data_IF_851138856335
#
_entry.id   IF_851138856335
#
_cell.length_a   1.000
_cell.length_b   1.000
_cell.length_c   1.000
_cell.angle_alpha   90.00
_cell.angle_beta   90.00
_cell.angle_gamma   90.00
#
_symmetry.space_group_name_H-M   'P 1'
#
loop_
_entity.id
_entity.type
_entity.pdbx_description
1 polymer ?
#
# COMPACT_ATOMS: atom_id res chain seq x y z
N UNK A 1 7.35 -11.28 -28.98
CA UNK A 1 8.43 -11.13 -28.19
C UNK A 1 8.49 -9.70 -27.42
N UNK A 2 8.42 -8.42 -28.10
CA UNK A 2 7.54 -6.89 -27.15
C UNK A 2 6.34 -7.33 -26.48
N UNK A 3 5.48 -7.77 -26.57
CA UNK A 3 4.62 -8.03 -25.68
C UNK A 3 4.65 -8.82 -24.55
N UNK A 4 5.58 -9.87 -24.23
CA UNK A 4 6.41 -10.81 -23.55
C UNK A 4 6.96 -10.02 -22.39
N UNK A 5 8.00 -9.10 -23.13
CA UNK A 5 8.60 -8.31 -22.52
C UNK A 5 8.33 -6.94 -21.35
N UNK A 6 7.25 -6.51 -22.28
CA UNK A 6 6.52 -5.10 -21.56
C UNK A 6 5.19 -6.03 -20.67
N UNK A 7 4.84 -7.06 -20.78
CA UNK A 7 4.24 -7.76 -19.64
C UNK A 7 5.11 -8.03 -18.31
N UNK A 8 6.29 -8.65 -18.80
CA UNK A 8 7.52 -9.36 -17.71
C UNK A 8 7.89 -7.57 -16.76
N UNK A 9 8.12 -6.69 -17.29
CA UNK A 9 7.83 -5.54 -16.84
C UNK A 9 7.04 -4.80 -16.41
N UNK A 10 6.05 -4.99 -16.64
CA UNK A 10 4.58 -4.90 -15.97
C UNK A 10 4.20 -5.20 -14.77
N UNK A 11 4.69 -6.84 -15.00
CA UNK A 11 4.34 -7.73 -13.66
C UNK A 11 5.29 -8.20 -13.08
N UNK A 12 6.50 -7.88 -12.80
CA UNK A 12 8.01 -8.70 -12.49
C UNK A 12 7.62 -9.22 -11.27
N UNK A 13 6.89 -9.02 -10.03
CA UNK A 13 6.75 -9.15 -9.08
C UNK A 13 6.40 -10.41 -9.19
N UNK A 14 4.77 -10.71 -10.46
CA UNK A 14 4.03 -11.97 -10.25
C UNK A 14 5.03 -12.57 -11.18
N UNK A 15 5.72 -12.45 -12.01
CA UNK A 15 6.52 -13.59 -12.94
C UNK A 15 8.05 -14.15 -12.00
N UNK A 16 8.32 -13.14 -10.85
CA UNK A 16 9.56 -13.76 -9.78
C UNK A 16 8.76 -14.55 -8.94
N UNK A 17 7.59 -14.53 -8.67
CA UNK A 17 6.38 -15.50 -7.57
C UNK A 17 6.21 -16.57 -8.51
N UNK A 18 5.68 -16.72 -9.69
CA UNK A 18 5.41 -17.88 -10.43
C UNK A 18 6.84 -18.52 -10.88
N UNK A 19 7.85 -17.92 -11.07
CA UNK A 19 9.19 -19.07 -11.47
C UNK A 19 9.70 -19.19 -9.83
N UNK A 20 9.64 -18.64 -9.13
CA UNK A 20 9.75 -19.38 -7.40
C UNK A 20 8.61 -20.63 -7.29
N UNK A 21 7.62 -20.84 -7.47
CA UNK A 21 6.34 -21.17 -7.22
C UNK A 21 7.02 -22.72 -8.32
N UNK A 22 6.98 -22.56 -9.58
CA UNK A 22 7.47 -23.10 -10.80
C UNK A 22 8.94 -23.57 -10.30
N UNK A 23 9.88 -23.11 -9.73
CA UNK A 23 11.30 -23.72 -9.33
C UNK A 23 11.08 -24.47 -8.13
N UNK A 24 10.14 -24.21 -7.00
CA UNK A 24 10.16 -25.22 -5.85
C UNK A 24 9.04 -26.60 -6.28
N UNK A 25 8.44 -26.14 -7.67
CA UNK A 25 7.58 -27.56 -7.41
C UNK A 25 8.64 -29.01 -8.43
N UNK A 26 9.53 -28.55 -8.87
CA UNK A 26 10.52 -29.26 -9.08
C UNK A 26 11.21 -30.06 -7.67
N UNK A 27 11.76 -29.43 -6.85
CA UNK A 27 12.10 -29.91 -5.19
C UNK A 27 10.38 -31.03 -4.76
N UNK A 28 9.77 -30.42 -4.59
CA UNK A 28 8.32 -30.56 -3.76
C UNK A 28 7.16 -30.82 -4.84
N UNK A 29 6.72 -31.64 -5.62
CA UNK A 29 5.89 -32.12 -7.01
C UNK A 29 4.76 -31.87 -6.18
N UNK A 30 3.88 -31.61 -7.18
CA UNK A 30 2.10 -30.54 -6.73
C UNK A 30 1.87 -31.61 -6.37
N UNK A 31 0.93 -31.11 -5.10
CA UNK A 31 -0.15 -32.94 -4.44
C UNK A 31 -1.34 -31.57 -4.45
N UNK A 32 -2.27 -32.68 -3.52
CA UNK A 32 -3.09 -31.94 -2.58
C UNK A 32 -2.70 -31.37 -1.31
N UNK A 33 -1.72 -30.77 -0.67
CA UNK A 33 -1.20 -30.06 -0.07
C UNK A 33 -0.96 -28.63 -0.31
N UNK A 34 -1.07 -28.32 -1.34
CA UNK A 34 -0.24 -27.30 -2.37
C UNK A 34 -1.78 -25.79 -1.30
N UNK A 35 -2.95 -26.80 -1.78
CA UNK A 35 -4.33 -26.27 -1.37
C UNK A 35 -4.27 -25.85 0.24
N UNK A 36 -3.59 -26.27 1.02
CA UNK A 36 -3.43 -26.21 2.44
C UNK A 36 -2.25 -24.85 2.79
N UNK A 37 -1.44 -24.56 1.65
CA UNK A 37 -0.17 -23.47 1.83
C UNK A 37 -1.24 -22.42 1.84
N UNK A 38 -2.47 -22.43 0.93
CA UNK A 38 -3.20 -21.01 0.48
C UNK A 38 -3.77 -20.88 1.61
N UNK A 39 -3.81 -19.27 1.76
CA UNK A 39 -4.73 -18.66 3.00
C UNK A 39 -5.73 -18.07 1.75
N UNK A 40 -6.61 -18.75 1.58
CA UNK A 40 -8.25 -18.41 1.12
C UNK A 40 -8.94 -17.01 2.02
N UNK A 41 -8.93 -16.98 3.06
CA UNK A 41 -9.06 -15.73 4.14
C UNK A 41 -8.64 -14.25 3.43
N UNK A 42 -7.41 -14.50 3.47
CA UNK A 42 -6.43 -13.30 3.01
C UNK A 42 -6.65 -13.06 1.52
N UNK A 43 -7.07 -13.90 0.77
CA UNK A 43 -7.65 -13.65 -0.90
C UNK A 43 -8.68 -13.34 -1.08
N UNK A 44 -9.42 -13.75 -0.10
CA UNK A 44 -10.86 -13.05 -0.01
C UNK A 44 -10.99 -12.04 0.50
N UNK A 45 -10.44 -11.31 1.61
CA UNK A 45 -10.76 -10.41 2.47
C UNK A 45 -10.16 -9.20 0.78
N UNK A 46 -8.61 -9.58 0.45
CA UNK A 46 -8.14 -8.47 -0.09
C UNK A 46 -8.87 -8.09 -1.62
N UNK A 47 -9.16 -9.02 -2.28
CA UNK A 47 -10.47 -9.24 -3.43
C UNK A 47 -11.38 -8.52 -2.97
N UNK A 48 -12.50 -8.73 -1.65
CA UNK A 48 -13.23 -7.94 -1.66
C UNK A 48 -13.38 -6.66 -0.94
N UNK A 49 -12.04 -6.14 -0.17
CA UNK A 49 -11.45 -4.97 0.05
C UNK A 49 -11.23 -4.06 -1.30
N UNK A 50 -10.75 -4.55 -2.36
CA UNK A 50 -10.23 -3.96 -3.67
C UNK A 50 -11.57 -3.78 -4.17
N UNK A 51 -12.50 -4.60 -4.31
CA UNK A 51 -13.82 -4.60 -5.49
C UNK A 51 -14.54 -3.27 -4.54
N UNK A 52 -14.77 -2.80 -2.98
CA UNK A 52 -15.93 -2.33 -2.41
C UNK A 52 -14.72 -0.75 -2.45
N UNK A 53 -13.47 -0.81 -2.69
CA UNK A 53 -12.79 0.60 -2.70
C UNK A 53 -12.87 1.16 -4.03
N UNK A 54 -12.60 -0.02 -4.94
CA UNK A 54 -13.46 0.85 -6.63
C UNK A 54 -14.29 1.02 -6.56
N UNK A 55 -15.53 0.04 -5.69
CA UNK A 55 -16.47 1.03 -6.30
C UNK A 55 -16.91 2.30 -5.14
N UNK A 56 -16.58 2.77 -4.06
CA UNK A 56 -16.49 4.02 -3.45
C UNK A 56 -15.67 5.09 -4.46
N UNK A 57 -14.44 4.60 -5.00
CA UNK A 57 -13.38 5.62 -5.71
C UNK A 57 -14.78 6.07 -7.12
N UNK A 58 -15.16 5.24 -7.26
CA UNK A 58 -15.98 5.51 -8.52
C UNK A 58 -16.98 6.26 -8.63
N UNK A 59 -17.52 6.80 -7.29
CA UNK A 59 -18.90 7.45 -6.98
C UNK A 59 -18.19 8.81 -7.10
N UNK A 60 -16.92 9.45 -6.94
CA UNK A 60 -16.19 10.35 -6.77
C UNK A 60 -16.06 11.12 -5.70
N UNK A 61 -16.55 10.58 -4.94
CA UNK A 61 -16.26 10.64 -3.19
C UNK A 61 -15.30 11.42 -2.73
N UNK A 62 -13.88 10.84 -2.78
CA UNK A 62 -12.57 11.06 -2.71
C UNK A 62 -12.46 12.47 -3.22
N UNK A 63 -12.68 12.62 -4.62
CA UNK A 63 -12.47 13.89 -5.37
C UNK A 63 -13.36 15.15 -4.81
N UNK A 64 -14.38 14.76 -4.07
CA UNK A 64 -15.22 15.55 -3.76
C UNK A 64 -15.14 16.33 -2.44
N UNK A 65 -14.75 15.21 -1.83
CA UNK A 65 -13.77 15.63 -0.47
C UNK A 65 -12.97 16.41 -0.19
N UNK A 66 -11.59 16.00 -1.23
CA UNK A 66 -10.62 17.08 -1.71
C UNK A 66 -10.83 17.82 -2.13
N UNK A 67 -11.88 18.26 -3.27
CA UNK A 67 -12.14 19.82 -3.08
C UNK A 67 -12.77 20.76 -2.29
N UNK A 68 -13.89 20.12 -1.74
CA UNK A 68 -14.38 20.55 -0.21
C UNK A 68 -13.92 21.11 0.60
N UNK A 69 -12.68 20.22 1.33
CA UNK A 69 -11.39 20.71 1.94
C UNK A 69 -10.46 21.77 1.54
N UNK A 70 -10.28 21.70 0.66
CA UNK A 70 -9.17 22.50 -0.19
C UNK A 70 -9.65 24.02 -0.58
N UNK A 71 -10.86 24.04 -0.85
CA UNK A 71 -11.91 25.33 -0.85
C UNK A 71 -11.25 26.76 0.06
N UNK A 72 -10.96 26.05 1.40
CA UNK A 72 -10.51 27.30 2.25
C UNK A 72 -9.29 27.47 2.31
N UNK A 73 -8.24 26.57 1.84
CA UNK A 73 -7.02 26.84 1.98
C UNK A 73 -6.34 28.22 0.60
N UNK A 74 -5.71 28.51 0.79
CA UNK A 74 -5.09 29.47 -0.44
C UNK A 74 -3.42 29.56 -0.33
N UNK A 75 -2.82 28.61 0.40
CA UNK A 75 -1.64 29.10 0.46
C UNK A 75 -0.83 27.66 -0.10
N UNK A 76 0.18 27.27 -0.53
CA UNK A 76 1.08 26.30 -1.35
C UNK A 76 1.30 25.16 0.27
N UNK A 77 1.89 25.79 1.12
CA UNK A 77 2.26 24.86 2.00
C UNK A 77 1.18 23.91 2.67
N UNK A 78 -0.20 24.67 3.52
CA UNK A 78 -1.01 24.76 3.59
C UNK A 78 -1.82 23.67 2.85
N UNK A 79 -1.82 23.87 1.85
CA UNK A 79 -2.60 22.76 0.54
C UNK A 79 -1.37 21.31 0.21
N UNK A 80 -0.45 21.52 0.51
CA UNK A 80 0.47 20.42 0.64
C UNK A 80 0.22 19.71 2.04
N UNK A 81 0.34 20.09 3.16
CA UNK A 81 -0.28 20.10 4.54
C UNK A 81 -1.31 18.91 4.56
N UNK A 82 -2.29 19.78 3.93
CA UNK A 82 -3.91 19.10 3.54
C UNK A 82 -3.85 17.44 2.97
N UNK A 83 -3.41 17.66 1.72
CA UNK A 83 -3.28 16.86 0.99
C UNK A 83 -2.43 15.45 1.54
N UNK A 84 -1.36 16.03 2.07
CA UNK A 84 -0.74 14.87 2.91
C UNK A 84 -0.98 14.12 3.83
N UNK A 85 -1.90 15.00 5.18
CA UNK A 85 -2.90 14.58 5.82
C UNK A 85 -4.02 13.43 5.10
N UNK A 86 -4.34 14.19 3.74
CA UNK A 86 -5.69 13.17 3.22
C UNK A 86 -4.72 11.70 2.91
N UNK A 87 -3.44 12.12 2.25
CA UNK A 87 -2.81 10.61 2.16
C UNK A 87 -2.61 9.85 3.31
N UNK A 88 -2.06 10.17 4.18
CA UNK A 88 -2.05 9.56 5.84
C UNK A 88 -3.43 8.56 6.15
N UNK A 89 -4.15 9.27 6.04
CA UNK A 89 -5.64 9.13 6.87
C UNK A 89 -6.36 7.93 5.46
N UNK A 90 -6.49 8.52 4.29
CA UNK A 90 -7.47 8.00 3.68
C UNK A 90 -6.76 6.47 3.60
N UNK A 91 -5.30 6.59 3.18
CA UNK A 91 -4.90 5.31 2.93
C UNK A 91 -4.97 4.31 4.34
N UNK A 92 -5.06 4.63 5.58
CA UNK A 92 -5.37 3.52 6.25
C UNK A 92 -6.55 3.04 6.24
N UNK A 93 -8.09 3.10 5.22
CA UNK A 93 -9.12 3.01 4.81
C UNK A 93 -8.86 1.76 3.29
N UNK A 94 -8.25 2.85 2.38
CA UNK A 94 -8.43 2.99 0.94
C UNK A 94 -7.28 1.73 0.18
N UNK A 95 -6.22 1.61 1.12
CA UNK A 95 -4.77 1.33 0.67
C UNK A 95 -3.78 2.04 0.01
N UNK A 96 -2.83 2.02 0.48
CA UNK A 96 -1.77 3.30 0.07
C UNK A 96 -1.73 3.31 -1.50
N UNK A 97 -2.23 2.10 -2.25
CA UNK A 97 -1.82 2.76 -4.01
C UNK A 97 -3.09 3.28 -4.56
N UNK A 98 -4.48 2.59 -4.24
CA UNK A 98 -5.65 3.40 -4.35
C UNK A 98 -5.68 4.60 -3.68
N UNK A 99 -5.01 4.90 -2.62
CA UNK A 99 -4.99 7.11 -2.17
C UNK A 99 -4.36 7.00 -2.92
N UNK A 100 -2.96 6.71 -3.42
CA UNK A 100 -2.25 8.01 -4.76
C UNK A 100 -2.33 7.51 -6.03
N UNK A 101 -3.02 6.35 -6.74
CA UNK A 101 -3.73 6.70 -7.64
C UNK A 101 -4.60 8.18 -8.21
N UNK A 102 -5.47 8.65 -6.77
CA UNK A 102 -6.67 9.11 -6.68
C UNK A 102 -6.47 10.24 -6.32
N UNK A 103 -4.93 10.60 -5.73
CA UNK A 103 -4.66 11.93 -5.04
C UNK A 103 -3.55 12.26 -6.00
N UNK A 104 -2.94 11.97 -6.49
CA UNK A 104 -1.00 12.54 -7.22
C UNK A 104 -1.58 12.58 -8.33
N UNK A 105 -3.00 12.03 -9.47
CA UNK A 105 -3.33 13.07 -10.71
C UNK A 105 -4.04 14.75 -10.02
N UNK A 106 -4.87 14.21 -9.09
CA UNK A 106 -5.59 15.58 -8.63
C UNK A 106 -4.29 16.80 -7.85
N UNK A 107 -3.46 16.29 -7.50
CA UNK A 107 -2.40 17.03 -6.72
C UNK A 107 -1.31 17.81 -8.09
N UNK A 108 -1.32 16.91 -9.43
CA UNK A 108 -0.62 17.73 -10.59
C UNK A 108 -1.42 18.23 -10.97
N UNK A 109 -2.43 18.46 -11.22
CA UNK A 109 -3.73 19.51 -12.00
C UNK A 109 -3.64 20.50 -11.04
N UNK A 110 -3.73 20.09 -9.50
CA UNK A 110 -3.88 21.50 -8.74
C UNK A 110 -2.66 22.82 -8.65
N UNK A 111 -1.26 22.11 -8.83
CA UNK A 111 -0.33 22.76 -9.09
C UNK A 111 0.28 23.23 -10.96
N UNK A 112 -0.58 22.77 -11.49
CA UNK A 112 -0.27 23.35 -13.09
C UNK A 112 -0.21 25.12 -13.20
N UNK A 113 -1.17 25.53 -12.18
CA UNK A 113 -0.97 26.89 -11.65
C UNK A 113 -0.37 27.66 -11.57
N UNK A 114 1.02 26.76 -10.92
CA UNK A 114 1.67 27.52 -10.16
C UNK A 114 2.74 27.83 -11.25
N UNK A 115 3.77 29.23 -11.19
CA UNK A 115 4.92 29.69 -11.89
C UNK A 115 5.94 28.60 -12.26
N UNK A 116 6.56 28.63 -13.58
CA UNK A 116 6.97 27.00 -13.57
C UNK A 116 8.68 26.97 -12.80
N UNK A 117 8.75 28.60 -12.94
CA UNK A 117 10.31 28.32 -12.32
C UNK A 117 10.40 27.51 -10.73
N UNK A 118 9.32 27.35 -9.70
CA UNK A 118 8.94 26.85 -8.41
C UNK A 118 8.23 25.54 -8.96
N UNK A 119 7.25 25.63 -9.60
CA UNK A 119 6.16 24.51 -9.69
C UNK A 119 7.42 22.65 -9.63
N UNK A 120 8.60 22.77 -10.55
CA UNK A 120 8.84 21.48 -9.99
C UNK A 120 9.75 21.05 -9.27
N UNK A 121 10.23 22.20 -7.96
CA UNK A 121 10.83 21.55 -6.59
C UNK A 121 9.76 21.45 -5.97
N UNK A 122 8.29 21.94 -6.08
CA UNK A 122 7.12 22.35 -5.29
C UNK A 122 6.26 20.48 -5.54
N UNK A 123 6.35 20.60 -7.07
CA UNK A 123 5.41 19.05 -7.21
C UNK A 123 6.53 17.88 -6.62
N UNK A 124 8.10 17.78 -7.37
CA UNK A 124 8.53 16.78 -6.76
C UNK A 124 8.21 16.58 -5.53
N UNK A 125 8.79 17.47 -4.31
CA UNK A 125 8.67 17.76 -2.75
C UNK A 125 7.02 17.15 -2.20
N UNK A 126 6.27 17.94 -2.68
CA UNK A 126 4.74 17.42 -2.30
C UNK A 126 4.60 15.82 -2.92
N UNK A 127 4.89 15.71 -4.00
CA UNK A 127 4.70 13.95 -4.59
C UNK A 127 5.37 13.02 -3.88
N UNK A 128 6.65 13.62 -3.40
CA UNK A 128 7.01 12.70 -2.17
C UNK A 128 7.08 12.30 -1.18
N UNK A 129 6.57 13.49 -0.70
CA UNK A 129 5.46 13.64 1.16
C UNK A 129 3.70 12.74 1.11
N UNK A 130 3.94 12.80 -0.03
CA UNK A 130 2.19 12.18 -0.16
C UNK A 130 2.99 10.49 -0.21
N UNK A 131 3.76 10.56 -0.82
CA UNK A 131 3.57 8.81 -1.16
C UNK A 131 4.15 8.29 0.17
N UNK A 132 5.06 9.29 1.11
CA UNK A 132 5.95 8.59 2.05
C UNK A 132 4.20 8.69 3.48
N UNK A 133 3.76 9.90 3.17
CA UNK A 133 2.47 9.81 3.88
C UNK A 133 0.91 8.53 3.46
N UNK A 134 1.11 8.45 2.24
CA UNK A 134 0.17 7.10 2.23
C UNK A 134 0.77 5.97 2.97
N UNK A 135 2.39 5.83 2.24
CA UNK A 135 2.92 4.27 3.03
C UNK A 135 2.98 3.95 4.40
N UNK A 136 3.12 5.60 5.19
CA UNK A 136 3.41 5.52 7.12
C UNK A 136 1.84 6.07 7.43
N UNK A 137 1.15 5.87 6.89
CA UNK A 137 -0.25 6.23 6.93
C UNK A 137 -0.83 4.78 7.12
N UNK A 138 -0.62 4.11 5.80
CA UNK A 138 -1.42 2.86 5.78
C UNK A 138 -1.21 1.74 7.01
N UNK A 139 0.48 1.75 7.36
CA UNK A 139 0.41 0.96 8.51
C UNK A 139 -0.04 1.03 9.60
N UNK A 140 -0.92 1.84 10.28
CA UNK A 140 -1.85 1.92 11.27
C UNK A 140 -2.76 0.99 11.10
N UNK A 141 -3.27 0.44 10.05
CA UNK A 141 -4.28 -0.34 10.08
C UNK A 141 -4.42 -1.62 9.01
N UNK A 142 -4.71 -2.82 9.76
CA UNK A 142 -4.98 -4.36 8.34
C UNK A 142 -5.12 -4.39 7.30
N UNK A 143 -6.33 -3.21 6.84
CA UNK A 143 -6.75 -2.82 5.51
C UNK A 143 -5.69 -2.16 4.84
N UNK A 144 -5.07 -1.58 5.24
CA UNK A 144 -4.10 0.03 4.61
C UNK A 144 -3.41 -0.36 3.85
N UNK A 145 -2.93 -1.84 3.60
CA UNK A 145 -2.09 -2.37 2.79
C UNK A 145 -1.78 -3.89 2.40
N UNK A 146 -1.99 -4.77 1.58
CA UNK A 146 -1.65 -6.07 1.70
C UNK A 146 -0.99 -6.64 2.79
N UNK A 147 -0.12 -6.56 3.09
CA UNK A 147 1.13 -7.42 3.71
C UNK A 147 0.86 -7.42 5.74
N UNK A 148 -0.68 -5.85 5.84
CA UNK A 148 -0.62 -5.84 6.95
C UNK A 148 -1.89 -6.95 7.09
N UNK A 149 -2.15 -6.91 6.21
CA UNK A 149 -3.88 -8.18 6.03
C UNK A 149 -3.37 -9.05 6.39
N UNK A 150 -2.16 -9.41 5.61
CA UNK A 150 -1.72 -10.80 5.57
C UNK A 150 -1.08 -11.36 6.95
N UNK A 151 -0.33 -10.48 7.54
CA UNK A 151 0.49 -10.43 8.86
C UNK A 151 -0.49 -10.38 10.26
N UNK A 152 -1.85 -9.43 9.76
CA UNK A 152 -2.36 -9.94 10.56
C UNK A 152 -3.28 -11.14 10.80
N UNK A 153 -4.24 -11.75 10.02
CA UNK A 153 -4.16 -13.20 10.00
C UNK A 153 -3.23 -13.98 10.09
N UNK A 154 -2.12 -14.20 9.29
CA UNK A 154 -1.23 -14.88 9.52
C UNK A 154 -0.73 -15.25 11.33
N UNK A 155 -0.57 -14.34 11.97
CA UNK A 155 0.27 -14.48 13.14
C UNK A 155 -1.15 -14.22 14.48
N UNK A 156 -2.46 -14.13 13.68
CA UNK A 156 -3.85 -14.18 14.40
C UNK A 156 -3.62 -12.73 15.60
N UNK A 157 -3.09 -11.53 15.45
CA UNK A 157 -3.00 -10.48 16.24
C UNK A 157 -4.56 -10.09 16.22
N UNK A 158 -4.36 -9.46 17.68
CA UNK A 158 -5.57 -8.99 17.92
C UNK A 158 -5.66 -7.50 17.11
N UNK A 159 -6.71 -6.84 17.46
CA UNK A 159 -6.75 -5.05 16.96
C UNK A 159 -6.02 -4.59 17.87
N UNK A 160 -5.87 -4.58 18.62
CA UNK A 160 -5.08 -3.99 20.08
C UNK A 160 -3.61 -4.61 19.96
N UNK A 161 -3.69 -5.12 19.81
CA UNK A 161 -1.66 -6.05 19.71
C UNK A 161 -1.19 -5.04 18.80
N UNK A 162 -2.07 -5.19 17.07
CA UNK A 162 -1.94 -4.88 16.16
C UNK A 162 -1.65 -2.93 16.03
N UNK A 163 -2.26 -2.05 16.58
CA UNK A 163 -2.64 -1.52 16.62
C UNK A 163 -1.20 -0.65 17.64
N UNK A 164 -1.07 -1.36 18.81
CA UNK A 164 0.14 -1.17 19.92
C UNK A 164 1.61 -1.57 19.62
N UNK A 165 1.85 -2.59 18.50
CA UNK A 165 2.73 -2.68 17.59
C UNK A 165 2.99 -1.16 16.75
N UNK A 166 2.10 -0.69 15.89
CA UNK A 166 2.55 0.09 15.06
C UNK A 166 2.39 1.67 15.66
N UNK A 167 1.33 1.75 16.01
CA UNK A 167 0.86 3.27 16.79
C UNK A 167 1.92 4.60 17.02
N UNK A 168 3.08 3.42 17.35
CA UNK A 168 4.00 5.17 17.93
C UNK A 168 5.13 5.35 17.30
N UNK A 169 5.15 4.00 16.00
CA UNK A 169 5.60 4.28 14.30
C UNK A 169 4.71 5.30 13.58
N UNK A 170 3.66 5.69 13.69
CA UNK A 170 2.57 5.95 12.90
C UNK A 170 2.36 7.79 13.65
N UNK A 171 2.33 7.83 14.58
CA UNK A 171 2.83 8.96 15.63
C UNK A 171 3.72 9.63 14.92
N UNK A 172 4.80 9.13 15.38
CA UNK A 172 6.34 9.84 15.05
C UNK A 172 6.10 10.25 13.34
N UNK A 173 5.78 9.00 12.40
CA UNK A 173 5.63 9.77 11.08
C UNK A 173 4.77 10.58 10.08
N UNK A 174 3.53 10.97 11.07
CA UNK A 174 3.10 12.11 11.19
C UNK A 174 3.53 13.60 11.70
N UNK A 175 4.00 13.60 12.68
CA UNK A 175 4.82 14.39 13.23
C UNK A 175 6.20 14.86 12.53
N UNK A 176 6.65 13.82 11.61
CA UNK A 176 7.65 14.52 10.44
C UNK A 176 7.06 14.47 9.52
N UNK A 177 6.04 14.05 9.09
CA UNK A 177 5.34 14.19 7.46
C UNK A 177 4.82 16.06 8.03
N UNK A 178 4.24 16.47 8.68
CA UNK A 178 4.06 17.79 9.11
C UNK A 178 4.73 18.65 8.86
N UNK A 179 5.60 18.47 10.03
CA UNK A 179 7.18 19.29 10.05
C UNK A 179 7.57 19.18 8.41
N UNK A 180 8.10 18.16 8.19
CA UNK A 180 8.08 18.50 6.73
C UNK A 180 7.60 19.21 5.55
N UNK A 181 6.45 19.08 5.97
CA UNK A 181 5.51 19.97 4.92
C UNK A 181 5.40 21.59 5.09
N UNK A 182 5.84 21.98 6.62
CA UNK A 182 5.94 23.48 7.28
C UNK A 182 7.65 23.82 7.26
N UNK A 183 7.98 23.07 6.93
CA UNK A 183 10.02 23.17 6.23
C UNK A 183 10.47 23.55 4.69
N UNK A 184 10.18 22.53 4.50
CA UNK A 184 9.88 22.60 2.77
C UNK A 184 9.42 23.12 1.84
N UNK A 185 7.74 23.22 1.86
CA UNK A 185 7.11 23.95 1.32
C UNK A 185 6.51 25.09 1.41
N UNK A 186 6.92 25.93 0.24
CA UNK A 186 6.83 27.51 0.45
C UNK A 186 5.26 28.41 0.82
N UNK A 187 5.45 29.50 1.73
CA UNK A 187 3.88 30.08 1.97
C UNK A 187 3.63 30.97 0.56
N UNK A 188 3.40 30.30 -0.43
CA UNK A 188 3.04 30.99 -1.95
C UNK A 188 1.22 30.70 -2.37
N UNK A 189 0.67 31.95 -2.36
CA UNK A 189 -0.34 31.91 -2.75
C UNK A 189 -0.74 30.93 -3.80
N UNK A 190 -2.08 30.21 -3.75
CA UNK A 190 -2.36 29.38 -4.66
C UNK A 190 -3.98 29.52 -5.20
N UNK A 191 -4.87 29.98 -6.11
CA UNK A 191 -6.10 29.32 -6.23
C UNK A 191 -6.38 28.26 -5.73
N UNK A 192 -7.90 28.49 -4.88
CA UNK A 192 -8.44 26.76 -4.64
C UNK A 192 -8.96 26.31 -6.21
N UNK A 193 -9.07 25.07 -5.93
CA UNK A 193 -9.87 23.96 -7.15
C UNK A 193 -10.61 25.06 -7.63
N UNK A 194 -11.01 24.68 -9.29
CA UNK A 194 -12.33 25.95 -9.34
C UNK A 194 -13.60 24.97 -9.74
N UNK A 195 -13.24 23.30 -10.38
CA UNK A 195 -13.88 22.85 -10.64
C UNK A 195 -14.25 21.87 -9.37
N UNK A 196 -16.00 22.13 -9.08
CA UNK A 196 -16.99 21.02 -8.62
C UNK A 196 -17.07 19.98 -8.51
N UNK A 197 -16.76 18.87 -8.16
CA UNK A 197 -16.87 17.60 -8.04
C UNK A 197 -17.86 17.35 -7.36
N UNK A 198 -19.50 16.51 -7.58
CA UNK A 198 -20.23 16.04 -7.10
C UNK A 198 -20.25 14.65 -7.25
N UNK A 199 -20.69 14.01 -6.16
CA UNK A 199 -20.86 12.76 -5.45
C UNK A 199 -21.94 12.68 -6.58
N UNK A 200 -21.53 11.59 -7.73
CA UNK A 200 -22.20 11.35 -8.69
C UNK A 200 -23.43 10.21 -8.43
N UNK A 201 -23.35 9.32 -7.49
CA UNK A 201 -24.47 9.04 -7.40
C UNK A 201 -24.17 8.27 -5.49
N UNK A 202 -24.88 9.34 -4.84
CA UNK A 202 -25.42 9.22 -3.17
C UNK A 202 -25.80 7.94 -2.95
N UNK A 203 -26.74 7.22 -3.55
CA UNK A 203 -27.37 6.01 -2.86
C UNK A 203 -26.55 4.45 -3.45
N UNK A 204 -25.19 5.20 -4.52
CA UNK A 204 -24.54 3.69 -4.36
C UNK A 204 -22.92 4.19 -3.95
N UNK A 205 -22.86 5.38 -3.38
CA UNK A 205 -21.67 5.45 -2.47
C UNK A 205 -22.48 4.83 -1.00
N UNK A 206 -23.64 5.09 -0.40
CA UNK A 206 -24.06 4.60 0.75
C UNK A 206 -23.82 2.89 1.29
N UNK A 207 -24.10 2.92 -0.11
CA UNK A 207 -24.57 1.08 -0.21
C UNK A 207 -22.92 0.42 -0.45
N UNK A 208 -21.82 1.17 -1.18
CA UNK A 208 -20.29 0.58 -0.86
C UNK A 208 -19.39 0.46 0.58
N UNK A 209 -20.13 2.02 1.30
CA UNK A 209 -20.03 1.96 2.58
C UNK A 209 -20.64 1.15 3.66
N UNK A 210 -21.79 0.71 3.44
CA UNK A 210 -22.28 -0.61 3.66
C UNK A 210 -21.50 -1.82 3.85
N UNK A 211 -21.06 -1.86 2.33
CA UNK A 211 -19.97 -3.18 1.83
C UNK A 211 -18.88 -3.37 2.71
N UNK A 212 -18.12 -1.93 2.61
CA UNK A 212 -17.03 -1.58 3.59
C UNK A 212 -17.10 -1.70 5.45
N UNK A 213 -18.15 -1.55 5.47
CA UNK A 213 -18.52 -2.19 6.96
C UNK A 213 -18.56 -3.31 7.33
N UNK A 214 -19.17 -4.31 5.90
CA UNK A 214 -19.34 -5.90 6.23
C UNK A 214 -17.77 -6.64 6.03
N UNK A 215 -17.24 -5.87 5.11
CA UNK A 215 -15.53 -5.67 5.26
C UNK A 215 -14.88 -5.77 6.54
N UNK A 216 -15.37 -4.72 7.18
CA UNK A 216 -14.60 -4.54 8.38
C UNK A 216 -15.07 -5.47 9.49
N UNK A 217 -16.31 -5.70 9.78
CA UNK A 217 -16.41 -7.04 10.48
C UNK A 217 -15.67 -7.99 10.32
N UNK A 218 -15.49 -8.82 8.95
CA UNK A 218 -14.61 -9.84 7.97
C UNK A 218 -13.15 -9.60 9.11
N UNK A 219 -13.04 -8.31 8.56
CA UNK A 219 -11.21 -7.96 8.95
C UNK A 219 -11.38 -8.57 10.83
N UNK A 220 -12.11 -7.86 11.23
CA UNK A 220 -12.29 -7.67 12.34
C UNK A 220 -12.54 -9.64 13.33
N UNK A 221 -13.09 -10.51 12.41
CA UNK A 221 -12.81 -11.64 12.55
C UNK A 221 -14.21 -12.03 13.36
N UNK A 222 -15.11 -11.44 13.28
CA UNK A 222 -17.02 -11.71 13.60
C UNK A 222 -17.38 -12.08 12.69
N UNK A 223 -17.47 -11.94 11.16
CA UNK A 223 -18.11 -12.53 10.11
C UNK A 223 -16.87 -13.37 9.19
N UNK A 224 -17.82 -14.57 8.69
CA UNK A 224 -16.98 -15.34 8.32
C UNK A 224 -16.48 -15.08 6.64
N UNK A 225 -15.68 -15.17 6.02
CA UNK A 225 -14.91 -14.62 4.64
C UNK A 225 -15.43 -15.04 3.80
N UNK A 226 -16.11 -15.99 3.33
CA UNK A 226 -17.17 -17.01 2.46
C UNK A 226 -18.39 -16.31 2.54
N UNK A 227 -19.02 -15.64 3.61
CA UNK A 227 -20.38 -15.46 3.81
C UNK A 227 -20.11 -13.49 3.56
N UNK A 228 -18.70 -13.11 3.36
CA UNK A 228 -18.52 -11.75 3.09
C UNK A 228 -18.28 -11.96 1.51
N UNK A 229 -17.71 -12.96 0.98
CA UNK A 229 -16.88 -13.07 -0.66
C UNK A 229 -19.08 -13.05 -1.48
N UNK A 230 -19.80 -14.13 -0.93
CA UNK A 230 -21.10 -13.88 -1.46
C UNK A 230 -21.64 -12.93 -1.50
N UNK A 231 -22.12 -12.19 -0.26
CA UNK A 231 -22.59 -10.87 -0.22
C UNK A 231 -22.09 -9.70 -0.64
N UNK A 232 -20.58 -9.68 -1.22
CA UNK A 232 -19.60 -8.74 -2.07
C UNK A 232 -20.41 -8.79 -3.76
N UNK A 233 -20.27 -10.13 -4.09
CA UNK A 233 -20.18 -10.36 -5.53
C UNK A 233 -21.80 -10.20 -5.65
N UNK A 234 -22.67 -10.96 -4.80
CA UNK A 234 -24.44 -10.78 -5.33
C UNK A 234 -24.80 -8.95 -5.46
N UNK A 235 -24.02 -8.26 -4.09
CA UNK A 235 -24.33 -6.90 -4.07
C UNK A 235 -23.73 -6.36 -5.73
N UNK A 236 -22.47 -6.69 -6.14
CA UNK A 236 -21.45 -5.78 -7.06
C UNK A 236 -22.18 -6.21 -8.42
N UNK A 237 -22.91 -7.73 -8.29
CA UNK A 237 -23.93 -7.93 -9.70
C UNK A 237 -24.87 -7.48 -9.86
N UNK A 238 -25.43 -6.54 -8.93
CA UNK A 238 -26.79 -5.92 -9.01
C UNK A 238 -26.28 -3.97 -8.74
N UNK A 239 -24.99 -3.99 -8.38
CA UNK A 239 -24.78 -2.84 -8.10
C UNK A 239 -24.05 -1.88 -9.80
N UNK A 240 -22.66 -2.78 -9.72
CA UNK A 240 -21.76 -2.21 -10.82
C UNK A 240 -21.32 -3.79 -11.28
N UNK A 241 -21.47 -4.51 -12.23
CA UNK A 241 -20.73 -5.94 -12.64
C UNK A 241 -19.16 -5.23 -13.08
N UNK A 242 -18.66 -4.05 -13.54
CA UNK A 242 -17.44 -3.52 -14.05
C UNK A 242 -16.61 -3.46 -12.99
N UNK A 243 -16.99 -3.50 -11.98
CA UNK A 243 -16.16 -3.40 -11.16
C UNK A 243 -15.30 -4.63 -11.01
N UNK A 244 -15.68 -5.59 -11.15
CA UNK A 244 -14.70 -7.33 -11.35
C UNK A 244 -14.14 -7.07 -12.22
N UNK A 245 -13.52 -6.05 -13.02
CA UNK A 245 -12.38 -6.38 -14.06
C UNK A 245 -11.85 -4.66 -13.30
N UNK A 246 -11.87 -4.24 -12.06
CA UNK A 246 -11.22 -3.31 -11.63
C UNK A 246 -10.00 -4.02 -10.35
N UNK A 247 -10.56 -4.80 -10.06
CA UNK A 247 -9.96 -5.80 -8.99
C UNK A 247 -8.35 -6.30 -9.52
N UNK A 248 -7.13 -5.86 -8.62
CA UNK A 248 -6.10 -6.48 -9.22
C UNK A 248 -5.94 -7.68 -9.01
N UNK A 249 -5.84 -8.22 -9.91
CA UNK A 249 -5.80 -10.00 -10.07
C UNK A 249 -4.36 -10.71 -10.19
N UNK A 250 -3.60 -9.65 -10.70
CA UNK A 250 -2.21 -10.17 -10.33
C UNK A 250 -1.50 -10.14 -8.81
N UNK A 251 -2.08 -9.12 -8.24
CA UNK A 251 -1.92 -9.36 -6.81
C UNK A 251 -2.41 -10.44 -6.11
N UNK A 252 -3.44 -10.85 -6.36
CA UNK A 252 -4.05 -12.01 -6.05
C UNK A 252 -3.23 -13.53 -6.68
N UNK A 253 -2.83 -13.36 -7.43
CA UNK A 253 -2.00 -14.45 -8.25
C UNK A 253 -0.82 -14.78 -7.52
N UNK A 254 0.15 -13.42 -7.40
CA UNK A 254 1.23 -13.19 -6.59
C UNK A 254 0.96 -13.85 -5.36
N UNK A 255 0.04 -13.63 -4.69
CA UNK A 255 0.50 -14.18 -2.72
C UNK A 255 -0.06 -15.67 -3.40
N UNK A 256 -0.67 -16.16 -4.25
CA UNK A 256 -0.74 -17.74 -4.49
C UNK A 256 0.51 -18.38 -4.73
N UNK A 257 1.04 -17.84 -5.63
CA UNK A 257 2.42 -18.53 -6.09
C UNK A 257 3.88 -18.45 -4.86
N UNK A 258 3.52 -17.09 -4.14
CA UNK A 258 4.12 -17.09 -2.73
C UNK A 258 3.96 -17.99 -1.74
N UNK A 259 2.66 -18.45 -1.42
CA UNK A 259 1.91 -19.33 -0.76
C UNK A 259 2.16 -20.89 -1.01
N UNK A 260 2.70 -21.03 -2.41
CA UNK A 260 3.06 -22.26 -2.81
C UNK A 260 4.47 -22.40 -2.80
N UNK A 261 5.04 -21.34 -2.94
CA UNK A 261 6.86 -21.66 -2.67
C UNK A 261 7.10 -21.63 -1.22
N UNK A 262 6.92 -20.69 -0.57
CA UNK A 262 6.41 -20.58 0.63
C UNK A 262 6.43 -22.24 1.76
N UNK A 263 5.13 -22.28 1.08
CA UNK A 263 5.04 -23.99 1.84
C UNK A 263 5.72 -24.93 1.27
N UNK A 264 6.25 -24.90 -0.26
CA UNK A 264 7.41 -25.87 -0.37
C UNK A 264 8.82 -25.58 0.31
N UNK A 265 8.97 -24.61 1.12
CA UNK A 265 10.19 -23.72 1.39
C UNK A 265 10.45 -24.80 2.90
N UNK A 266 9.17 -25.04 3.54
CA UNK A 266 8.57 -25.66 4.22
C UNK A 266 9.03 -26.73 4.65
N UNK A 267 8.87 -27.48 3.58
CA UNK A 267 9.07 -28.74 3.87
C UNK A 267 10.65 -29.55 3.01
N UNK A 268 11.61 -28.43 3.26
CA UNK A 268 13.14 -28.73 2.79
C UNK A 268 13.84 -28.12 4.09
N UNK A 269 13.90 -29.24 5.19
CA UNK A 269 14.20 -29.13 6.39
C UNK A 269 15.70 -28.71 6.61
N UNK A 270 16.99 -28.71 5.81
CA UNK A 270 17.74 -27.92 5.59
C UNK A 270 17.90 -26.62 5.25
N UNK A 271 17.06 -26.17 4.85
CA UNK A 271 17.32 -24.88 3.99
C UNK A 271 16.41 -24.08 4.74
N UNK A 272 15.20 -24.63 5.59
CA UNK A 272 14.35 -24.11 6.41
C UNK A 272 14.46 -23.96 7.66
N UNK A 273 15.45 -24.65 8.14
CA UNK A 273 15.96 -24.64 9.26
C UNK A 273 17.45 -23.42 9.21
N UNK A 274 18.29 -23.24 8.39
CA UNK A 274 19.49 -22.31 8.36
C UNK A 274 18.81 -21.17 7.95
N UNK A 275 17.79 -20.92 7.41
CA UNK A 275 16.96 -19.94 6.93
C UNK A 275 16.67 -19.13 8.59
N UNK A 276 16.02 -19.71 9.27
CA UNK A 276 15.72 -19.59 10.29
C UNK A 276 15.98 -19.07 11.50
N UNK A 277 17.37 -19.42 11.52
CA UNK A 277 18.76 -19.45 12.16
C UNK A 277 19.08 -17.85 11.91
N UNK A 278 19.38 -18.11 10.63
CA UNK A 278 19.92 -16.71 9.92
C UNK A 278 19.12 -15.43 10.08
N UNK A 279 17.25 -15.66 10.24
CA UNK A 279 16.46 -14.81 10.81
C UNK A 279 16.53 -14.63 12.23
N UNK A 280 16.51 -15.37 13.04
CA UNK A 280 16.38 -15.23 14.70
C UNK A 280 17.32 -14.24 15.05
N UNK A 281 16.77 -13.51 15.77
CA UNK A 281 16.84 -12.02 16.68
C UNK A 281 17.11 -10.17 15.30
N UNK A 282 16.77 -11.12 13.91
CA UNK A 282 17.28 -10.08 13.20
C UNK A 282 16.03 -9.84 12.34
N UNK A 283 14.45 -10.35 12.28
CA UNK A 283 13.64 -10.29 11.89
C UNK A 283 13.63 -8.91 10.92
N UNK A 284 13.07 -8.09 12.01
CA UNK A 284 12.90 -6.45 11.28
C UNK A 284 14.32 -6.06 10.70
N UNK A 285 15.40 -5.79 10.83
CA UNK A 285 16.15 -5.50 9.79
C UNK A 285 16.14 -6.09 8.87
N UNK A 286 15.91 -7.98 8.64
CA UNK A 286 15.68 -8.46 7.50
C UNK A 286 14.76 -7.95 6.76
N UNK A 287 13.40 -7.84 7.29
CA UNK A 287 11.77 -7.31 6.65
C UNK A 287 12.78 -6.07 6.04
N UNK A 288 13.25 -4.84 6.63
CA UNK A 288 13.44 -3.65 6.03
C UNK A 288 14.23 -3.73 4.75
N UNK A 289 15.59 -4.68 4.62
CA UNK A 289 16.14 -5.34 3.78
C UNK A 289 15.28 -6.01 2.34
N UNK A 290 15.30 -6.92 2.85
CA UNK A 290 14.36 -8.06 1.84
C UNK A 290 13.16 -6.90 1.03
N UNK A 291 12.45 -6.12 1.64
CA UNK A 291 11.73 -4.85 0.96
C UNK A 291 12.24 -3.78 -0.23
N UNK A 292 13.60 -3.67 0.51
CA UNK A 292 13.98 -2.88 -0.84
C UNK A 292 14.73 -3.82 -2.16
N UNK A 293 14.22 -4.88 -2.18
CA UNK A 293 14.79 -5.89 -3.72
C UNK A 293 13.51 -6.58 -4.11
N UNK A 294 12.42 -6.94 -3.36
CA UNK A 294 11.53 -7.80 -3.43
C UNK A 294 10.09 -7.02 -3.14
N UNK A 295 10.07 -6.03 -2.79
CA UNK A 295 8.88 -5.03 -2.62
C UNK A 295 8.26 -6.02 -0.96
N UNK A 296 7.83 -4.83 0.24
CA UNK A 296 7.25 -5.39 1.08
C UNK A 296 6.19 -6.44 1.45
N UNK A 297 5.49 -6.77 0.66
CA UNK A 297 4.38 -7.47 0.61
C UNK A 297 4.91 -8.71 0.30
N UNK A 298 5.63 -8.96 -0.92
CA UNK A 298 6.48 -10.57 -0.96
C UNK A 298 7.54 -10.87 -0.23
N UNK A 299 8.48 -9.36 0.64
CA UNK A 299 8.95 -9.85 1.86
C UNK A 299 8.25 -10.41 3.05
N UNK A 300 6.85 -9.67 3.38
CA UNK A 300 6.14 -10.78 4.34
C UNK A 300 6.05 -11.93 4.14
N UNK A 301 5.55 -12.31 2.90
CA UNK A 301 5.03 -13.43 3.12
C UNK A 301 5.76 -14.26 3.47
N UNK A 302 6.97 -14.21 1.90
CA UNK A 302 8.48 -15.51 2.35
C UNK A 302 9.20 -15.22 3.85
N UNK A 303 9.09 -14.02 4.58
CA UNK A 303 9.79 -13.82 6.21
C UNK A 303 8.77 -14.51 7.14
N UNK A 304 7.15 -14.46 6.63
CA UNK A 304 6.50 -15.11 7.63
C UNK A 304 6.41 -16.56 7.88
N UNK A 305 6.94 -17.58 6.79
CA UNK A 305 6.89 -18.61 6.69
C UNK A 305 8.59 -19.46 7.41
N UNK A 306 9.14 -18.44 7.22
CA UNK A 306 9.90 -18.50 8.53
C UNK A 306 10.95 -18.27 9.92
N UNK A 307 9.91 -16.89 10.14
CA UNK A 307 9.91 -16.52 11.48
C UNK A 307 8.68 -16.67 12.38
N UNK A 308 8.95 -17.11 13.36
CA UNK A 308 7.37 -16.88 14.51
C UNK A 308 7.58 -15.50 14.86
N UNK A 309 8.69 -14.44 14.69
CA UNK A 309 7.93 -12.69 15.23
C UNK A 309 7.69 -12.31 14.54
N UNK A 310 5.89 -12.15 14.20
CA UNK A 310 5.00 -11.79 14.09
C UNK A 310 5.45 -10.45 13.93
N UNK A 311 5.29 -9.61 15.54
CA UNK A 311 5.97 -8.40 15.53
C UNK A 311 6.49 -7.75 14.59
N UNK A 312 7.84 -8.14 14.80
CA UNK A 312 8.74 -7.74 14.14
C UNK A 312 8.92 -7.59 12.54
N UNK A 313 8.24 -8.58 12.02
CA UNK A 313 8.21 -8.24 10.10
C UNK A 313 6.88 -7.76 10.28
N UNK A 314 5.48 -7.15 11.29
CA UNK A 314 4.96 -6.10 10.89
C UNK A 314 5.57 -5.22 10.82
N UNK A 315 6.65 -4.93 11.88
CA UNK A 315 6.97 -3.39 11.72
C UNK A 315 8.29 -3.02 10.84
N UNK A 316 9.04 -4.39 10.55
CA UNK A 316 9.94 -4.27 9.66
C UNK A 316 9.40 -4.28 7.88
N UNK A 317 8.33 -4.94 7.34
CA UNK A 317 7.73 -5.08 6.58
C UNK A 317 6.92 -3.44 6.45
N UNK A 318 6.50 -3.18 7.11
CA UNK A 318 6.03 -1.67 7.28
C UNK A 318 6.93 -0.22 6.87
N UNK A 319 8.15 -0.77 7.95
CA UNK A 319 9.11 0.52 7.86
C UNK A 319 10.37 -0.03 6.66
N UNK A 320 10.41 -0.67 6.01
CA UNK A 320 10.49 -1.67 4.59
C UNK A 320 10.22 -0.99 3.46
N UNK A 321 9.13 -0.33 3.41
CA UNK A 321 8.05 -0.03 2.06
C UNK A 321 8.82 1.29 2.20
N UNK A 322 9.37 2.32 2.80
CA UNK A 322 10.11 3.37 2.59
C UNK A 322 11.93 2.56 1.98
N UNK A 323 12.39 3.99 1.38
CA UNK A 323 13.87 3.62 0.61
C UNK A 323 13.96 3.78 -0.53
N UNK A 324 13.70 2.53 -1.06
CA UNK A 324 13.74 2.89 -3.00
C UNK A 324 12.28 2.73 -3.21
N UNK A 325 12.44 2.99 -4.91
CA UNK A 325 11.42 2.90 -5.73
C UNK A 325 10.10 1.36 -5.40
N UNK A 326 11.62 0.35 -5.22
CA UNK A 326 11.38 -0.94 -5.71
C UNK A 326 10.39 -1.57 -3.86
N UNK A 327 10.73 -0.82 -2.83
CA UNK A 327 10.44 -0.94 -1.88
C UNK A 327 8.51 -1.12 -1.60
N UNK A 328 8.09 -0.18 -2.23
CA UNK A 328 6.39 -0.04 -1.98
C UNK A 328 6.17 -0.02 -3.31
N UNK A 329 4.97 -0.72 -3.80
CA UNK A 329 4.05 -0.48 -5.15
C UNK A 329 3.31 0.70 -5.37
N UNK A 330 3.35 1.56 -4.05
CA UNK A 330 2.35 2.75 -3.87
C UNK A 330 3.44 3.88 -4.36
N UNK A 331 4.76 3.87 -4.05
CA UNK A 331 6.20 4.66 -4.46
C UNK A 331 6.34 4.80 -6.20
N UNK A 332 6.43 3.03 -6.58
CA UNK A 332 6.33 3.06 -8.26
C UNK A 332 5.15 3.59 -8.91
N UNK A 333 4.32 3.67 -8.22
CA UNK A 333 2.67 4.24 -9.11
C UNK A 333 2.72 6.05 -9.01
N UNK A 334 3.60 6.40 -8.07
CA UNK A 334 3.65 7.88 -7.90
C UNK A 334 4.40 8.38 -9.18
N UNK A 335 5.48 7.85 -8.82
CA UNK A 335 7.19 8.13 -9.66
C UNK A 335 6.53 7.93 -11.31
N UNK A 336 5.63 6.96 -11.99
CA UNK A 336 4.94 6.54 -13.29
C UNK A 336 4.01 7.82 -13.33
N UNK A 337 3.61 8.19 -12.33
CA UNK A 337 2.43 9.24 -13.00
C UNK A 337 3.27 10.73 -12.99
N UNK A 338 4.09 10.49 -12.08
CA UNK A 338 4.93 11.80 -12.36
C UNK A 338 5.60 12.24 -13.43
N UNK A 339 6.89 10.78 -14.03
CA UNK A 339 7.00 10.45 -14.90
C UNK A 339 6.28 10.64 -16.46
N UNK A 340 4.97 10.68 -16.27
CA UNK A 340 3.94 10.98 -17.71
C UNK A 340 3.55 12.19 -17.46
N UNK A 341 3.94 12.96 -16.48
CA UNK A 341 3.50 14.40 -17.08
C UNK A 341 4.44 15.27 -17.47
N UNK A 342 4.07 16.19 -18.58
CA UNK A 342 5.21 17.39 -19.06
C UNK A 342 5.90 17.88 -18.23
N UNK A 343 7.07 17.97 -18.82
CA UNK A 343 8.34 18.50 -18.07
C UNK A 343 8.84 18.10 -16.47
N UNK A 344 8.20 16.97 -16.38
CA UNK A 344 9.21 16.00 -15.73
C UNK A 344 10.18 15.92 -15.35
N UNK A 345 11.02 16.19 -14.64
CA UNK A 345 12.23 15.47 -13.85
C UNK A 345 12.62 14.55 -13.24
N UNK A 346 12.62 13.49 -13.36
CA UNK A 346 12.69 11.69 -13.13
C UNK A 346 14.11 11.34 -12.07
N UNK A 347 15.03 11.85 -12.78
CA UNK A 347 16.24 12.31 -11.69
C UNK A 347 16.22 12.57 -10.91
N UNK A 348 16.01 13.71 -10.64
CA UNK A 348 15.73 14.46 -9.23
C UNK A 348 14.68 14.29 -8.45
N UNK A 349 13.36 13.72 -8.76
CA UNK A 349 12.54 13.08 -8.17
C UNK A 349 12.78 11.69 -7.86
N UNK A 350 13.75 11.07 -8.30
CA UNK A 350 14.23 9.83 -7.34
C UNK A 350 15.30 10.65 -6.30
N UNK A 351 16.36 11.36 -6.57
CA UNK A 351 17.14 11.89 -5.38
C UNK A 351 16.03 12.57 -4.14
N UNK A 352 15.55 13.19 -4.64
CA UNK A 352 14.57 13.59 -3.43
C UNK A 352 13.81 12.20 -2.47
N UNK A 353 13.19 11.67 -3.68
CA UNK A 353 12.45 10.73 -2.85
C UNK A 353 13.53 9.56 -2.03
N UNK A 354 14.47 9.12 -2.41
CA UNK A 354 15.29 8.23 -1.70
C UNK A 354 16.00 8.89 -1.01
N UNK A 355 16.51 10.50 -0.50
CA UNK A 355 16.96 11.11 0.68
C UNK A 355 15.91 11.44 1.48
N UNK A 356 14.73 11.26 1.12
CA UNK A 356 13.40 11.82 2.04
C UNK A 356 12.96 10.45 2.44
N UNK A 357 13.00 9.03 1.88
CA UNK A 357 12.52 7.99 2.50
C UNK A 357 13.51 7.35 3.29
N UNK A 358 14.82 7.76 2.81
CA UNK A 358 15.99 7.02 3.89
C UNK A 358 15.98 7.76 5.21
N UNK A 359 16.09 9.09 5.35
CA UNK A 359 15.83 9.93 6.45
C UNK A 359 14.26 9.29 7.29
N UNK A 360 13.57 9.28 6.36
CA UNK A 360 12.46 9.19 7.64
C UNK A 360 12.16 7.44 8.14
N UNK A 361 13.27 6.35 7.13
CA UNK A 361 13.55 5.38 7.39
C UNK A 361 14.40 5.34 8.66
N UNK A 362 15.05 6.05 8.36
CA UNK A 362 16.40 5.95 10.01
C UNK A 362 15.82 6.34 11.45
N UNK A 363 15.04 7.26 11.12
CA UNK A 363 14.47 8.04 12.04
C UNK A 363 13.53 7.18 12.91
N UNK A 364 12.31 6.22 12.10
CA UNK A 364 11.95 5.44 12.63
C UNK A 364 12.98 3.96 13.22
N UNK A 365 13.63 3.80 12.68
CA UNK A 365 14.83 2.43 12.66
C UNK A 365 15.06 2.71 14.04
N UNK A 366 15.31 4.21 14.69
CA UNK A 366 16.08 4.90 15.80
C UNK A 366 14.97 4.44 16.61
N UNK A 367 13.62 5.05 16.43
CA UNK A 367 12.74 5.06 17.18
C UNK A 367 12.59 3.80 17.89
N UNK A 368 12.53 2.44 17.10
CA UNK A 368 12.62 1.15 17.59
C UNK A 368 13.95 0.34 18.12
N UNK A 369 14.99 1.13 18.46
CA UNK A 369 16.07 0.81 18.65
C UNK A 369 15.83 1.61 20.83
N UNK A 370 14.68 2.21 20.65
CA UNK A 370 14.54 3.11 21.68
C UNK A 370 12.81 2.37 22.77
N UNK A 371 12.43 1.85 21.52
CA UNK A 371 11.04 1.13 22.03
C UNK A 371 11.29 -0.61 22.73
#
# INVERSE_FOLDING_TARGET
>A
MKQILQFVRREAVLCIAGALAIGSAFVVPPSGAYLDYIDFRVLILLLCLMLTVAGIRQTGAFTALCQGLLRRVHSVRMVGLLLVLLCFFLSMLLTNDVTLVTLVPFTLLLLEGIPRQDADRITIRLLVLETAAANLGSMLTPMGNPQNLYLYNRYGFSMGTFLSAIAPYSVLSLALLAGSCLLFLPVQPIDPPKAQSRIQSPGRLGAYCLLFGVNLLTVLRILNPWILLWVICIALLLLDRSLFRKADYSLLLTFVFFFIFVGNMGNIPALSGALQRFLQGRELLTAVLASQVISNVPAAILLSGLSENGRALLIGTNLGGLGTLIASMASLITYKLYAAAPGSQPKRYMGVFTLCNLAYLAALLLLYAFI
#
